data_IF_043005155167
#
_entry.id   IF_043005155167
#
_cell.length_a   1.000
_cell.length_b   1.000
_cell.length_c   1.000
_cell.angle_alpha   90.00
_cell.angle_beta   90.00
_cell.angle_gamma   90.00
#
_symmetry.space_group_name_H-M   'P 1'
#
loop_
_entity.id
_entity.type
_entity.pdbx_description
1 polymer ?
#
# COMPACT_ATOMS: atom_id res chain seq x y z
N UNK A 1 46.28 21.90 0.25
CA UNK A 1 45.17 20.92 -0.30
C UNK A 1 43.61 21.46 -0.60
N UNK A 2 43.37 22.01 -1.31
CA UNK A 2 42.03 21.71 -1.74
C UNK A 2 41.28 20.69 -1.59
N UNK A 3 40.52 20.27 -0.88
CA UNK A 3 39.01 19.38 -1.43
C UNK A 3 38.14 19.75 -1.86
N UNK A 4 37.71 19.74 -3.55
CA UNK A 4 36.65 20.09 -3.89
C UNK A 4 35.29 19.30 -3.76
N UNK A 5 34.39 20.15 -3.26
CA UNK A 5 33.46 20.03 -2.52
C UNK A 5 32.58 19.55 -4.48
N UNK A 6 31.83 18.68 -4.72
CA UNK A 6 31.36 18.33 -5.44
C UNK A 6 29.85 18.05 -4.82
N UNK A 7 28.63 19.46 -5.35
CA UNK A 7 27.67 19.50 -5.35
C UNK A 7 26.32 19.06 -5.90
N UNK A 8 26.13 18.00 -5.79
CA UNK A 8 25.34 17.47 -6.82
C UNK A 8 24.03 18.68 -7.48
N UNK A 9 23.75 18.37 -8.70
CA UNK A 9 23.05 18.66 -9.51
C UNK A 9 21.37 19.23 -8.69
N UNK A 10 20.68 20.63 -8.62
CA UNK A 10 19.93 20.93 -8.16
C UNK A 10 18.49 20.25 -8.86
N UNK A 11 17.54 20.12 -8.61
CA UNK A 11 15.92 19.21 -8.55
C UNK A 11 15.69 19.92 -10.44
N UNK A 12 16.15 21.23 -10.37
CA UNK A 12 16.15 22.27 -11.49
C UNK A 12 17.12 21.76 -12.69
N UNK A 13 18.23 21.07 -11.80
CA UNK A 13 19.40 21.37 -13.29
C UNK A 13 19.08 19.82 -14.03
N UNK A 14 18.36 18.60 -12.55
CA UNK A 14 18.14 17.51 -13.70
C UNK A 14 17.10 17.64 -14.28
N UNK A 15 16.05 18.56 -14.48
CA UNK A 15 14.94 18.74 -15.60
C UNK A 15 15.31 19.41 -16.47
N UNK A 16 16.42 20.14 -16.77
CA UNK A 16 16.74 20.67 -17.74
C UNK A 16 18.06 19.97 -18.50
N UNK A 17 18.35 19.01 -18.84
CA UNK A 17 18.88 18.03 -19.03
C UNK A 17 17.92 17.64 -20.20
N UNK A 18 18.18 18.14 -21.36
CA UNK A 18 17.34 17.61 -22.59
C UNK A 18 17.36 16.01 -22.46
N UNK A 19 16.65 15.07 -22.51
CA UNK A 19 16.91 13.66 -22.13
C UNK A 19 16.65 13.10 -24.13
N UNK A 20 17.74 12.55 -24.78
CA UNK A 20 17.79 12.33 -25.98
C UNK A 20 17.18 11.19 -26.31
N UNK A 21 15.74 11.50 -27.04
CA UNK A 21 15.05 9.79 -27.22
C UNK A 21 15.04 8.88 -27.92
N UNK A 22 16.46 8.60 -28.06
CA UNK A 22 17.48 7.59 -29.00
C UNK A 22 18.14 7.27 -28.07
N UNK A 23 18.55 7.77 -26.98
CA UNK A 23 19.37 6.97 -26.08
C UNK A 23 18.31 6.35 -24.98
N UNK A 24 17.47 6.78 -24.46
CA UNK A 24 16.40 6.20 -23.73
C UNK A 24 15.75 4.53 -24.25
N UNK A 25 15.78 4.27 -25.89
CA UNK A 25 15.02 3.57 -26.09
C UNK A 25 16.07 2.04 -26.20
N UNK A 26 17.63 3.15 -26.62
CA UNK A 26 18.82 1.91 -26.59
C UNK A 26 18.85 1.37 -25.18
N UNK A 27 18.74 1.87 -23.96
CA UNK A 27 19.28 1.44 -22.39
C UNK A 27 18.10 0.65 -21.99
N UNK A 28 16.37 0.60 -22.37
CA UNK A 28 15.32 -0.03 -22.81
C UNK A 28 15.59 -1.46 -22.82
N UNK A 29 16.27 -1.86 -23.06
CA UNK A 29 16.83 -3.50 -23.66
C UNK A 29 15.50 -4.10 -24.21
N UNK A 30 14.54 -3.78 -24.79
CA UNK A 30 13.03 -4.50 -25.48
C UNK A 30 14.06 -4.98 -26.81
N UNK A 31 14.59 -5.95 -26.91
CA UNK A 31 14.31 -7.23 -28.53
C UNK A 31 12.90 -7.20 -28.63
N UNK A 32 12.31 -6.91 -29.69
CA UNK A 32 11.15 -7.09 -30.25
C UNK A 32 11.69 -8.01 -31.04
N UNK A 33 11.45 -9.79 -31.49
CA UNK A 33 10.96 -10.39 -32.26
C UNK A 33 10.21 -10.11 -33.45
N UNK A 34 10.36 -9.53 -34.58
CA UNK A 34 9.63 -9.30 -35.54
C UNK A 34 8.66 -10.86 -35.87
N UNK A 35 7.46 -11.03 -36.38
CA UNK A 35 7.09 -11.86 -36.81
C UNK A 35 5.88 -11.68 -37.34
N UNK A 36 5.99 -11.25 -38.71
CA UNK A 36 5.20 -10.48 -39.30
C UNK A 36 3.74 -11.54 -40.08
N UNK A 37 2.62 -10.58 -39.83
CA UNK A 37 1.44 -11.21 -40.67
C UNK A 37 1.07 -9.32 -41.19
N UNK A 38 1.30 -9.20 -43.01
CA UNK A 38 0.59 -8.28 -43.63
C UNK A 38 -1.08 -8.28 -43.53
N UNK A 39 -1.82 -7.48 -43.44
CA UNK A 39 -3.22 -7.52 -43.73
C UNK A 39 -3.17 -6.30 -44.01
N UNK A 40 -3.69 -6.28 -45.42
CA UNK A 40 -4.26 -4.84 -46.31
C UNK A 40 -5.52 -4.16 -45.88
N UNK A 41 -5.36 -2.80 -45.91
CA UNK A 41 -6.54 -1.90 -45.27
C UNK A 41 -6.16 -0.71 -46.45
N UNK A 42 -7.90 -1.47 -47.11
CA UNK A 42 -8.44 -0.65 -48.77
C UNK A 42 -9.06 0.44 -47.93
N UNK A 43 -8.54 1.98 -48.61
CA UNK A 43 -9.13 3.13 -48.52
C UNK A 43 -10.55 3.14 -49.02
N UNK A 44 -10.58 4.41 -48.88
CA UNK A 44 -12.29 5.14 -48.96
C UNK A 44 -12.75 5.51 -49.73
N UNK A 45 -13.88 5.66 -49.88
CA UNK A 45 -14.80 6.08 -50.88
C UNK A 45 -15.99 6.45 -50.26
N UNK A 46 -16.59 7.48 -51.13
CA UNK A 46 -17.84 7.88 -50.34
C UNK A 46 -18.80 8.17 -52.03
N UNK A 47 -19.90 7.66 -51.74
CA UNK A 47 -21.41 7.89 -52.44
C UNK A 47 -22.31 7.85 -51.66
N UNK A 48 -23.59 8.82 -51.74
CA UNK A 48 -24.71 8.57 -51.65
C UNK A 48 -25.54 8.48 -52.84
N UNK A 49 -26.43 7.15 -52.77
CA UNK A 49 -27.73 7.34 -53.13
C UNK A 49 -28.89 6.18 -53.16
N UNK A 50 -30.09 6.80 -52.81
CA UNK A 50 -31.38 6.05 -53.21
C UNK A 50 -31.87 4.91 -53.07
N UNK A 51 -33.17 5.10 -51.92
CA UNK A 51 -33.79 3.95 -51.97
C UNK A 51 -34.55 3.20 -52.87
N UNK A 52 -34.58 1.77 -52.71
CA UNK A 52 -35.81 1.11 -53.42
C UNK A 52 -36.50 -0.41 -52.56
N UNK A 53 -37.37 -0.07 -51.88
CA UNK A 53 -38.26 -1.11 -51.64
C UNK A 53 -38.45 -2.57 -52.44
N UNK A 54 -37.61 -3.51 -51.53
CA UNK A 54 -38.53 -5.12 -52.34
C UNK A 54 -38.52 -5.83 -51.17
N UNK A 55 -39.70 -6.75 -51.16
CA UNK A 55 -40.49 -7.23 -49.74
C UNK A 55 -39.98 -8.53 -50.19
N UNK A 56 -39.09 -9.17 -49.25
CA UNK A 56 -39.08 -10.57 -49.16
C UNK A 56 -38.93 -11.81 -48.00
N UNK A 57 -40.13 -11.86 -47.84
CA UNK A 57 -40.40 -13.05 -46.52
C UNK A 57 -39.49 -14.10 -46.36
N UNK A 58 -38.71 -14.22 -45.34
CA UNK A 58 -38.54 -15.52 -44.84
C UNK A 58 -37.52 -15.68 -43.29
N UNK A 59 -39.26 -16.67 -42.78
CA UNK A 59 -39.05 -16.23 -41.37
C UNK A 59 -37.20 -17.44 -40.22
N UNK A 60 -36.84 -16.33 -39.83
CA UNK A 60 -36.11 -16.96 -38.95
C UNK A 60 -36.74 -16.66 -37.65
N UNK A 61 -37.11 -17.42 -36.78
CA UNK A 61 -37.65 -17.91 -35.25
C UNK A 61 -36.76 -17.25 -34.66
N UNK A 62 -36.03 -16.60 -34.26
CA UNK A 62 -35.44 -15.68 -32.91
C UNK A 62 -36.05 -16.18 -31.87
N UNK A 63 -35.71 -16.82 -30.85
CA UNK A 63 -36.03 -17.51 -29.59
C UNK A 63 -35.95 -15.90 -29.08
N UNK A 64 -36.43 -14.97 -28.63
CA UNK A 64 -36.13 -14.43 -27.11
C UNK A 64 -36.15 -15.21 -26.44
N UNK A 65 -35.02 -15.53 -25.21
CA UNK A 65 -34.81 -15.99 -24.07
C UNK A 65 -35.40 -14.74 -23.52
N UNK A 66 -36.46 -15.42 -22.82
CA UNK A 66 -36.85 -14.42 -21.81
C UNK A 66 -36.33 -13.91 -20.72
N UNK A 67 -36.51 -12.93 -20.00
CA UNK A 67 -36.29 -12.68 -18.65
C UNK A 67 -36.21 -13.28 -17.42
N UNK A 68 -37.41 -14.50 -17.43
CA UNK A 68 -37.78 -16.07 -16.55
C UNK A 68 -36.14 -16.35 -16.85
N UNK A 69 -35.68 -16.71 -17.86
CA UNK A 69 -34.36 -18.29 -18.04
C UNK A 69 -33.32 -17.60 -17.63
N UNK A 70 -33.10 -16.24 -17.75
CA UNK A 70 -31.80 -15.63 -17.43
C UNK A 70 -31.62 -15.88 -15.65
N UNK A 71 -32.92 -15.16 -15.33
CA UNK A 71 -32.95 -15.36 -13.64
C UNK A 71 -32.94 -16.89 -12.91
N UNK A 72 -33.62 -17.78 -13.48
CA UNK A 72 -33.37 -18.90 -13.19
C UNK A 72 -31.80 -19.18 -13.82
N UNK A 73 -31.14 -19.06 -14.38
CA UNK A 73 -29.75 -19.79 -14.50
C UNK A 73 -28.79 -19.13 -13.98
N UNK A 74 -28.71 -17.73 -13.81
CA UNK A 74 -28.49 -16.83 -12.23
C UNK A 74 -28.34 -17.63 -10.99
N UNK A 75 -29.50 -18.11 -10.39
CA UNK A 75 -30.10 -18.27 -9.43
C UNK A 75 -29.42 -19.84 -9.59
N UNK A 76 -29.40 -20.55 -10.60
CA UNK A 76 -28.76 -22.34 -10.33
C UNK A 76 -27.02 -22.17 -10.49
N UNK A 77 -26.55 -20.79 -11.29
CA UNK A 77 -25.00 -20.50 -10.85
C UNK A 77 -25.05 -20.39 -9.22
N UNK A 78 -25.62 -19.43 -8.47
CA UNK A 78 -25.68 -19.41 -7.50
C UNK A 78 -26.04 -20.34 -6.12
N UNK A 79 -26.72 -21.33 -6.82
CA UNK A 79 -27.07 -22.44 -5.81
C UNK A 79 -26.22 -23.67 -5.80
N UNK A 80 -24.79 -23.90 -6.23
CA UNK A 80 -23.83 -24.58 -6.27
C UNK A 80 -22.61 -24.04 -5.97
N UNK A 81 -22.87 -23.73 -4.84
CA UNK A 81 -21.91 -22.63 -4.18
C UNK A 81 -21.21 -23.68 -2.96
N UNK A 82 -20.29 -23.87 -2.53
CA UNK A 82 -19.10 -23.82 -1.78
C UNK A 82 -19.54 -24.18 -0.74
N UNK A 83 -18.87 -25.11 0.55
CA UNK A 83 -19.39 -25.57 2.04
C UNK A 83 -19.22 -23.88 2.33
N UNK A 84 -20.33 -23.91 3.45
CA UNK A 84 -20.33 -22.85 4.71
C UNK A 84 -19.40 -23.09 5.59
N UNK A 85 -18.55 -21.81 5.62
CA UNK A 85 -16.69 -21.45 6.47
C UNK A 85 -17.39 -20.14 7.12
N UNK A 86 -16.79 -19.91 8.68
CA UNK A 86 -16.65 -18.86 9.51
C UNK A 86 -15.62 -18.88 10.00
N UNK A 87 -14.74 -17.79 9.65
CA UNK A 87 -13.64 -17.48 10.38
C UNK A 87 -13.89 -15.98 10.99
N UNK A 88 -13.19 -16.28 12.25
CA UNK A 88 -12.59 -14.88 13.07
C UNK A 88 -11.32 -14.55 12.36
N UNK A 89 -11.09 -13.43 12.12
CA UNK A 89 -9.93 -12.55 11.44
C UNK A 89 -9.45 -11.52 12.70
N UNK A 90 -7.89 -11.68 13.23
CA UNK A 90 -7.81 -10.74 14.44
C UNK A 90 -6.88 -9.61 13.46
N UNK A 91 -7.10 -8.41 13.80
CA UNK A 91 -6.61 -6.98 13.42
C UNK A 91 -5.37 -6.33 14.19
N UNK A 92 -4.56 -5.87 13.82
CA UNK A 92 -3.95 -4.43 14.17
C UNK A 92 -4.41 -3.27 14.69
N UNK A 93 -5.95 -3.04 14.68
CA UNK A 93 -6.32 -1.87 14.51
C UNK A 93 -7.45 -1.72 15.69
N UNK A 94 -7.45 -0.11 16.26
CA UNK A 94 -8.71 0.19 16.81
C UNK A 94 -9.85 0.11 16.04
N UNK A 95 -10.60 -0.24 17.24
CA UNK A 95 -12.21 -0.63 16.24
C UNK A 95 -12.75 0.85 16.21
N UNK A 96 -12.27 2.30 16.59
CA UNK A 96 -12.61 3.22 16.28
C UNK A 96 -12.41 3.99 14.98
N UNK A 97 -11.57 3.46 13.98
CA UNK A 97 -10.48 3.58 13.05
C UNK A 97 -11.70 3.20 11.71
N UNK A 98 -12.24 3.83 11.35
CA UNK A 98 -13.30 2.99 10.21
C UNK A 98 -12.32 3.10 8.72
N UNK A 99 -11.35 3.91 8.68
CA UNK A 99 -10.39 3.24 7.82
C UNK A 99 -9.69 2.26 7.35
N UNK A 100 -8.77 1.95 8.51
CA UNK A 100 -7.96 1.34 8.58
C UNK A 100 -8.60 -0.37 9.20
N UNK A 101 -9.13 -0.34 10.42
CA UNK A 101 -9.98 -1.83 10.58
C UNK A 101 -11.29 -1.41 9.96
N UNK A 102 -11.94 -0.62 9.24
CA UNK A 102 -13.01 -0.50 8.05
C UNK A 102 -12.16 -0.90 7.01
N UNK A 103 -11.19 -1.12 6.72
CA UNK A 103 -10.67 -2.14 5.32
C UNK A 103 -10.73 -3.05 5.56
N UNK A 104 -10.30 -4.16 7.03
CA UNK A 104 -10.82 -5.05 7.15
C UNK A 104 -12.33 -5.40 7.28
N UNK A 105 -13.00 -4.74 7.48
CA UNK A 105 -14.47 -5.04 7.25
C UNK A 105 -14.67 -5.12 6.05
N UNK A 106 -14.42 -4.22 4.92
CA UNK A 106 -14.41 -4.14 3.72
C UNK A 106 -14.29 -5.65 2.80
N UNK A 107 -12.87 -5.88 3.42
CA UNK A 107 -12.53 -7.10 2.20
C UNK A 107 -13.64 -8.45 2.95
N UNK A 108 -13.88 -8.50 4.57
CA UNK A 108 -14.90 -9.39 5.10
C UNK A 108 -16.26 -9.54 4.16
N UNK A 109 -16.73 -8.16 4.07
CA UNK A 109 -18.13 -7.77 3.47
C UNK A 109 -18.21 -8.07 2.08
N UNK A 110 -16.99 -8.29 1.12
CA UNK A 110 -16.78 -8.59 0.01
C UNK A 110 -16.74 -9.82 -0.44
N UNK A 111 -15.94 -10.97 1.04
CA UNK A 111 -15.85 -12.37 0.75
C UNK A 111 -16.87 -12.74 1.11
N UNK A 112 -18.04 -12.42 1.82
CA UNK A 112 -19.64 -12.73 2.20
C UNK A 112 -20.56 -12.59 1.39
N UNK A 113 -20.38 -11.17 0.13
CA UNK A 113 -21.22 -11.16 -0.66
C UNK A 113 -20.68 -12.19 -1.79
N UNK A 114 -19.30 -11.66 -2.24
CA UNK A 114 -19.67 -12.86 -3.28
C UNK A 114 -19.14 -14.19 -3.31
N UNK A 115 -19.46 -15.29 -2.23
CA UNK A 115 -19.62 -16.37 -1.86
C UNK A 115 -21.50 -16.52 -1.45
N UNK A 116 -22.23 -15.38 -1.23
CA UNK A 116 -23.47 -15.25 -1.16
C UNK A 116 -24.05 -15.91 0.22
N UNK A 117 -23.03 -15.29 1.03
CA UNK A 117 -22.89 -15.51 2.67
C UNK A 117 -22.35 -16.77 3.26
N UNK A 118 -21.98 -17.52 2.02
CA UNK A 118 -21.26 -18.85 2.84
C UNK A 118 -20.10 -19.04 3.29
N UNK A 119 -19.48 -17.77 2.90
CA UNK A 119 -17.51 -17.78 3.54
C UNK A 119 -18.16 -16.61 4.28
N UNK A 120 -18.25 -16.79 5.86
CA UNK A 120 -18.34 -14.95 6.71
C UNK A 120 -16.85 -15.17 7.29
N UNK A 121 -16.38 -13.76 7.10
CA UNK A 121 -15.25 -13.49 7.91
C UNK A 121 -15.54 -12.42 9.08
N UNK A 122 -15.32 -12.15 10.07
CA UNK A 122 -15.74 -11.45 11.16
C UNK A 122 -14.56 -11.05 11.71
N UNK A 123 -13.56 -9.81 10.88
CA UNK A 123 -12.70 -8.99 11.91
C UNK A 123 -12.92 -8.66 13.16
N UNK A 124 -12.09 -8.61 13.96
CA UNK A 124 -12.28 -8.55 15.42
C UNK A 124 -10.69 -7.44 15.87
N UNK A 125 -11.24 -6.19 16.21
CA UNK A 125 -10.26 -5.39 16.63
C UNK A 125 -8.68 -6.03 17.54
N UNK A 126 -7.84 -4.84 17.53
CA UNK A 126 -6.76 -5.40 18.25
C UNK A 126 -6.65 -5.96 19.85
N UNK A 127 -6.37 -6.60 20.31
CA UNK A 127 -6.44 -7.55 21.45
C UNK A 127 -7.89 -8.14 21.47
N UNK A 128 -9.28 -8.13 21.06
CA UNK A 128 -10.02 -8.64 21.19
C UNK A 128 -9.45 -10.44 21.15
N UNK A 129 -9.37 -10.76 19.93
CA UNK A 129 -8.73 -12.33 20.01
C UNK A 129 -7.40 -12.23 20.24
N UNK A 130 -6.21 -11.53 19.45
CA UNK A 130 -5.01 -11.48 19.66
C UNK A 130 -4.19 -9.99 19.68
N UNK A 131 -3.20 -9.98 21.19
CA UNK A 131 -2.65 -9.03 20.36
C UNK A 131 -2.03 -8.36 19.19
N UNK A 132 -2.33 -6.81 19.30
CA UNK A 132 -2.33 -6.08 17.88
C UNK A 132 -0.98 -5.94 17.28
N UNK A 133 0.13 -6.57 17.98
CA UNK A 133 1.49 -6.80 17.33
C UNK A 133 2.02 -7.96 17.11
N UNK A 134 0.85 -9.12 17.17
CA UNK A 134 1.52 -10.11 17.33
C UNK A 134 0.25 -11.50 16.15
N UNK A 135 0.12 -10.23 14.85
CA UNK A 135 -1.52 -11.22 14.38
C UNK A 135 -0.78 -12.10 13.26
N UNK A 136 0.71 -11.78 12.90
CA UNK A 136 1.16 -12.69 12.15
C UNK A 136 1.58 -13.69 12.87
N UNK A 137 2.37 -13.79 14.18
CA UNK A 137 2.57 -15.12 14.70
C UNK A 137 1.68 -16.16 15.35
N UNK A 138 0.46 -15.70 15.78
CA UNK A 138 -0.86 -16.20 15.92
C UNK A 138 -1.85 -16.74 14.59
N UNK A 139 -1.68 -16.05 13.04
CA UNK A 139 -2.11 -17.02 12.17
C UNK A 139 -0.77 -18.15 11.80
N UNK A 140 0.54 -17.94 12.05
CA UNK A 140 1.50 -18.50 11.56
C UNK A 140 1.02 -20.05 12.95
N UNK A 141 0.57 -19.72 14.24
CA UNK A 141 0.42 -21.07 14.75
C UNK A 141 -0.93 -21.50 14.72
N UNK A 142 -1.83 -21.18 13.64
CA UNK A 142 -2.93 -21.76 13.66
C UNK A 142 -4.05 -21.37 14.66
N UNK A 143 -3.61 -20.32 15.15
CA UNK A 143 -4.27 -19.87 16.94
C UNK A 143 -5.58 -19.19 16.17
N UNK A 144 -5.76 -18.29 15.04
CA UNK A 144 -6.38 -17.69 14.00
C UNK A 144 -6.60 -17.92 12.82
N UNK A 145 -7.50 -18.14 12.42
CA UNK A 145 -7.48 -18.57 10.41
C UNK A 145 -7.48 -17.59 9.71
N UNK A 146 -7.45 -16.50 9.91
CA UNK A 146 -7.02 -14.94 9.20
C UNK A 146 -6.59 -14.12 10.28
N UNK A 147 -5.50 -12.90 9.47
CA UNK A 147 -5.25 -11.61 10.05
C UNK A 147 -4.88 -10.74 9.63
N UNK A 148 -5.47 -9.31 9.66
CA UNK A 148 -5.25 -8.16 8.92
C UNK A 148 -4.19 -7.09 9.37
N UNK A 149 -3.16 -6.78 8.90
CA UNK A 149 -2.15 -6.35 9.63
C UNK A 149 -1.09 -5.48 8.91
N UNK A 150 -0.40 -4.36 9.08
CA UNK A 150 1.26 -4.23 8.82
C UNK A 150 2.06 -4.99 8.97
N UNK A 151 2.94 -5.75 8.11
CA UNK A 151 3.82 -6.53 8.18
C UNK A 151 5.23 -6.42 8.86
N UNK A 152 5.60 -4.46 8.74
CA UNK A 152 6.54 -4.19 9.12
C UNK A 152 6.66 -4.40 10.64
N UNK A 153 5.56 -4.45 11.45
CA UNK A 153 5.68 -5.27 12.20
C UNK A 153 6.23 -6.21 13.16
N UNK A 154 6.86 -6.96 12.04
CA UNK A 154 7.44 -8.04 12.31
C UNK A 154 8.86 -8.44 12.02
N UNK A 155 9.63 -6.95 11.72
CA UNK A 155 10.62 -6.77 11.34
C UNK A 155 11.59 -7.10 12.04
N UNK A 156 11.47 -7.59 13.97
CA UNK A 156 12.20 -8.39 14.33
C UNK A 156 12.16 -9.79 14.13
N UNK A 157 11.32 -10.64 13.38
CA UNK A 157 11.03 -12.13 12.74
C UNK A 157 11.84 -12.02 11.71
N UNK A 158 11.51 -11.16 10.95
CA UNK A 158 12.85 -10.92 9.65
C UNK A 158 12.42 -9.53 8.76
N UNK A 159 13.52 -9.07 8.99
CA UNK A 159 13.61 -7.64 8.12
C UNK A 159 12.64 -7.69 6.87
N UNK A 160 12.97 -8.27 5.98
CA UNK A 160 12.18 -8.84 4.43
C UNK A 160 10.85 -8.65 4.64
N UNK A 161 9.90 -8.58 5.63
CA UNK A 161 8.77 -8.28 6.22
C UNK A 161 8.02 -6.79 6.04
N UNK A 162 9.00 -6.02 6.09
CA UNK A 162 8.65 -4.51 5.87
C UNK A 162 8.28 -4.12 4.05
N UNK A 163 8.98 -5.14 2.77
CA UNK A 163 8.71 -5.02 1.85
C UNK A 163 7.13 -4.85 1.50
N UNK A 164 6.34 -5.26 2.05
CA UNK A 164 4.68 -5.79 2.09
C UNK A 164 3.90 -4.23 2.71
N UNK A 165 4.71 -3.49 3.60
CA UNK A 165 3.91 -2.60 4.39
C UNK A 165 4.90 -0.98 3.67
N UNK A 166 6.07 -0.53 3.99
CA UNK A 166 6.92 0.20 3.56
C UNK A 166 8.10 0.08 3.70
N UNK A 167 8.95 0.87 2.71
CA UNK A 167 10.14 0.68 3.16
C UNK A 167 10.56 1.96 3.27
N UNK A 168 11.16 3.37 3.69
CA UNK A 168 11.94 4.56 4.00
C UNK A 168 12.07 4.91 2.39
N UNK A 169 11.73 6.01 2.22
CA UNK A 169 11.93 6.92 0.86
C UNK A 169 11.51 5.94 -0.20
N UNK A 170 10.63 4.75 0.13
CA UNK A 170 10.17 3.81 -1.41
C UNK A 170 8.86 3.64 -1.89
N UNK A 171 8.10 3.14 -1.76
CA UNK A 171 7.10 3.19 -3.03
C UNK A 171 6.08 4.24 -2.52
N UNK A 172 4.99 4.62 -3.29
CA UNK A 172 3.72 5.41 -3.23
C UNK A 172 2.81 4.40 -3.68
N UNK A 173 1.24 4.38 -2.79
CA UNK A 173 0.94 3.61 -3.18
C UNK A 173 0.47 3.18 -4.37
N UNK A 174 0.34 4.02 -5.71
CA UNK A 174 0.54 3.39 -7.27
C UNK A 174 2.11 2.58 -7.62
N UNK A 175 3.07 3.37 -6.95
CA UNK A 175 4.29 2.23 -7.57
C UNK A 175 4.53 0.55 -6.46
N UNK A 176 3.75 0.68 -5.37
CA UNK A 176 3.69 -0.60 -4.57
C UNK A 176 2.35 -1.23 -5.29
N UNK A 177 1.95 -1.11 -5.85
CA UNK A 177 0.56 -1.92 -6.62
C UNK A 177 1.51 -2.47 -7.65
N UNK A 178 2.16 -1.33 -8.56
CA UNK A 178 2.90 -1.77 -10.00
C UNK A 178 3.58 -2.59 -9.41
N UNK A 179 4.56 -2.80 -8.56
CA UNK A 179 5.61 -3.79 -8.34
C UNK A 179 5.01 -5.01 -7.66
N UNK A 180 4.01 -5.27 -6.88
CA UNK A 180 3.17 -6.28 -6.41
C UNK A 180 2.16 -6.65 -7.53
N UNK A 181 1.29 -6.35 -8.21
CA UNK A 181 0.37 -6.66 -9.24
C UNK A 181 1.06 -7.49 -10.12
N UNK A 182 1.75 -6.10 -11.76
CA UNK A 182 2.53 -6.45 -12.50
C UNK A 182 4.08 -6.68 -12.40
N UNK A 183 4.76 -6.12 -11.46
CA UNK A 183 6.13 -6.50 -11.14
C UNK A 183 6.67 -7.82 -10.85
N UNK A 184 5.89 -8.65 -10.64
CA UNK A 184 6.00 -9.55 -9.53
C UNK A 184 6.46 -9.91 -7.98
N UNK A 185 6.83 -8.61 -7.63
CA UNK A 185 6.45 -8.35 -6.00
C UNK A 185 5.53 -9.43 -5.01
N UNK A 186 4.22 -9.53 -5.62
CA UNK A 186 3.35 -10.39 -5.33
C UNK A 186 3.77 -11.73 -4.76
N UNK A 187 4.22 -12.25 -5.90
CA UNK A 187 4.49 -14.09 -5.67
C UNK A 187 5.87 -14.20 -4.97
N UNK A 188 6.86 -12.95 -4.98
CA UNK A 188 7.98 -13.22 -4.43
C UNK A 188 7.88 -12.94 -2.74
N UNK A 189 6.84 -12.10 -2.60
CA UNK A 189 6.82 -12.17 -1.03
C UNK A 189 5.58 -13.56 -0.74
N UNK A 190 4.90 -13.66 -1.66
CA UNK A 190 3.80 -14.83 -1.04
C UNK A 190 4.54 -16.36 -1.15
N UNK A 191 6.14 -16.30 -1.40
CA UNK A 191 6.91 -17.43 -1.81
C UNK A 191 7.43 -17.43 -0.40
N UNK A 192 8.19 -16.17 0.15
CA UNK A 192 8.73 -15.66 1.08
C UNK A 192 7.62 -16.06 2.74
N UNK A 193 6.93 -15.83 2.61
CA UNK A 193 5.95 -15.89 3.36
C UNK A 193 5.44 -17.70 3.76
N UNK A 194 5.23 -17.99 2.84
CA UNK A 194 5.18 -19.82 2.65
C UNK A 194 6.62 -20.45 3.72
N UNK A 195 7.41 -19.94 2.72
CA UNK A 195 8.61 -20.59 3.09
C UNK A 195 9.31 -19.70 4.83
N UNK A 196 8.79 -19.05 4.70
CA UNK A 196 9.66 -18.34 6.48
C UNK A 196 8.47 -18.83 7.55
N UNK A 197 7.37 -18.58 7.23
CA UNK A 197 6.27 -18.89 8.00
C UNK A 197 4.94 -19.44 7.88
N UNK A 198 5.28 -20.05 6.95
CA UNK A 198 4.10 -21.20 6.67
C UNK A 198 2.45 -20.41 6.33
N UNK A 199 2.53 -19.07 5.77
CA UNK A 199 1.33 -18.02 5.52
C UNK A 199 1.38 -18.13 3.84
N UNK A 200 0.49 -17.86 3.45
CA UNK A 200 0.13 -16.74 2.62
C UNK A 200 -0.44 -15.26 2.63
N UNK A 201 -0.05 -14.57 2.05
CA UNK A 201 -0.66 -12.92 2.24
C UNK A 201 -1.06 -12.64 0.94
N UNK A 202 -2.14 -11.52 1.27
CA UNK A 202 -3.00 -10.42 0.11
C UNK A 202 -2.65 -9.25 0.42
N UNK A 203 -2.05 -8.35 -0.43
CA UNK A 203 -2.45 -6.48 -0.13
C UNK A 203 -4.39 -6.51 0.17
N UNK A 204 -4.32 -5.78 1.26
CA UNK A 204 -5.73 -5.87 1.35
C UNK A 204 -6.16 -4.71 2.61
N UNK A 205 -5.24 -3.91 1.82
CA UNK A 205 -5.17 -2.28 2.19
C UNK A 205 -3.97 -1.49 1.93
N UNK A 206 -4.46 -0.17 1.88
CA UNK A 206 -3.04 1.34 1.74
C UNK A 206 -3.54 2.29 2.73
N UNK A 207 -2.61 3.08 2.92
CA UNK A 207 -2.99 4.41 3.59
C UNK A 207 -2.83 5.43 2.83
N UNK A 208 -2.41 5.26 1.59
CA UNK A 208 -1.49 6.21 0.62
C UNK A 208 -0.22 7.23 1.26
N UNK A 209 0.09 7.88 0.97
CA UNK A 209 1.33 8.58 1.76
C UNK A 209 1.13 9.43 3.47
N UNK A 210 1.88 8.95 4.16
CA UNK A 210 1.47 9.46 5.37
C UNK A 210 2.01 10.66 5.94
N UNK A 211 1.82 11.54 6.67
CA UNK A 211 2.52 12.87 7.42
C UNK A 211 3.68 12.23 8.36
N UNK A 212 4.55 13.49 8.21
CA UNK A 212 5.45 13.00 9.47
C UNK A 212 5.49 13.19 11.20
N UNK A 213 4.29 12.61 11.15
CA UNK A 213 3.94 12.91 12.63
C UNK A 213 3.40 13.71 13.76
N UNK A 214 3.20 13.70 14.87
CA UNK A 214 2.95 14.58 15.87
C UNK A 214 4.24 14.59 16.77
N UNK A 215 4.91 15.90 16.94
CA UNK A 215 5.93 16.21 17.53
C UNK A 215 5.32 17.47 19.13
N UNK A 216 6.02 17.22 20.54
CA UNK A 216 6.07 18.12 21.58
C UNK A 216 6.97 18.84 21.37
N UNK A 217 8.22 18.69 20.24
CA UNK A 217 9.22 19.71 20.27
C UNK A 217 9.51 20.42 18.99
N UNK A 218 9.34 21.15 18.77
CA UNK A 218 10.02 21.77 17.33
C UNK A 218 11.75 21.07 16.91
N UNK A 219 11.47 20.48 15.29
CA UNK A 219 12.44 20.41 14.96
C UNK A 219 12.70 20.94 13.68
N UNK A 220 14.02 21.61 13.89
CA UNK A 220 14.50 22.47 13.29
C UNK A 220 15.75 22.00 12.59
N UNK A 221 16.63 20.89 13.05
CA UNK A 221 17.49 20.43 12.30
C UNK A 221 17.64 18.76 12.92
N UNK A 222 18.59 18.32 12.48
CA UNK A 222 18.72 16.61 12.39
C UNK A 222 19.43 16.41 13.91
N UNK A 223 19.81 17.58 14.33
CA UNK A 223 20.39 18.09 15.74
C UNK A 223 19.64 17.27 16.79
N UNK A 224 18.20 18.08 16.51
CA UNK A 224 16.74 18.34 17.68
C UNK A 224 16.46 16.94 17.49
N UNK A 225 16.45 15.63 16.45
CA UNK A 225 16.46 14.58 17.25
C UNK A 225 17.11 13.57 18.19
N UNK A 226 17.55 14.27 18.22
CA UNK A 226 18.96 13.47 19.83
C UNK A 226 18.21 13.40 20.70
N UNK A 227 18.03 12.40 21.38
CA UNK A 227 17.26 11.68 22.90
C UNK A 227 15.79 12.08 22.34
N UNK A 228 15.50 12.47 21.58
CA UNK A 228 13.71 12.64 21.23
C UNK A 228 13.45 11.06 20.91
N UNK A 229 12.06 10.59 22.16
CA UNK A 229 11.36 9.76 22.73
C UNK A 229 10.41 9.64 21.45
N UNK A 230 10.36 8.12 20.58
CA UNK A 230 9.29 8.52 19.94
C UNK A 230 8.91 7.19 19.65
N UNK A 231 7.32 7.00 19.67
CA UNK A 231 6.90 5.90 18.62
C UNK A 231 6.82 5.92 17.19
N UNK A 232 7.61 4.84 16.50
CA UNK A 232 7.75 4.86 15.10
C UNK A 232 8.09 2.98 14.77
N UNK A 233 7.34 2.33 14.03
CA UNK A 233 7.31 1.04 14.00
C UNK A 233 8.49 0.61 12.84
N UNK A 234 9.08 -0.64 12.29
CA UNK A 234 9.33 -0.56 10.85
C UNK A 234 10.54 -0.21 10.91
N UNK A 235 11.05 -0.04 9.58
CA UNK A 235 12.79 0.22 9.39
C UNK A 235 12.65 1.70 9.88
N UNK A 236 11.51 2.38 9.53
CA UNK A 236 11.70 3.75 10.00
C UNK A 236 12.00 4.38 11.36
N UNK A 237 11.70 3.28 12.16
CA UNK A 237 12.13 2.97 13.77
C UNK A 237 13.68 2.79 13.57
N UNK A 238 13.87 2.13 12.60
CA UNK A 238 15.47 1.98 12.80
C UNK A 238 16.57 2.86 12.23
N UNK A 239 16.02 3.22 11.29
CA UNK A 239 16.63 4.72 10.73
C UNK A 239 16.29 5.80 11.84
N UNK A 240 15.40 6.29 12.69
CA UNK A 240 15.75 6.77 13.42
C UNK A 240 16.39 6.48 14.61
N UNK A 241 16.21 5.59 15.24
CA UNK A 241 17.72 5.20 15.95
C UNK A 241 18.82 5.58 15.59
N UNK A 242 19.63 5.25 14.50
CA UNK A 242 20.42 5.72 13.81
C UNK A 242 20.88 7.82 13.96
N UNK A 243 19.37 7.80 13.68
CA UNK A 243 19.70 9.35 13.89
C UNK A 243 19.54 10.06 15.06
N UNK A 244 19.97 9.08 16.76
CA UNK A 244 19.97 9.12 17.67
C UNK A 244 18.59 9.16 18.80
N UNK A 245 17.40 9.21 18.14
CA UNK A 245 16.25 8.87 18.45
C UNK A 245 15.99 7.32 19.10
N UNK A 246 15.09 7.69 20.48
CA UNK A 246 14.64 6.45 21.32
C UNK A 246 13.52 6.27 20.84
N UNK A 247 13.48 4.87 20.25
CA UNK A 247 12.58 4.33 19.56
C UNK A 247 11.67 3.52 20.47
N UNK A 248 10.26 3.04 20.41
CA UNK A 248 9.48 2.04 20.85
C UNK A 248 8.33 1.60 19.83
N UNK A 249 7.69 0.70 20.07
CA UNK A 249 6.91 0.10 19.15
C UNK A 249 5.61 -0.24 20.17
N UNK A 250 4.47 0.72 20.22
CA UNK A 250 3.30 0.79 20.85
C UNK A 250 2.16 0.43 19.75
N UNK A 251 1.14 -0.44 20.47
CA UNK A 251 0.04 -0.37 19.76
C UNK A 251 -0.83 0.78 19.89
N UNK A 252 -1.76 1.15 18.32
CA UNK A 252 -2.40 2.12 17.99
C UNK A 252 -3.02 2.63 19.11
N UNK A 253 -3.91 2.06 20.22
CA UNK A 253 -4.75 2.35 21.54
C UNK A 253 -4.09 2.65 22.65
N UNK A 254 -2.48 2.56 22.27
CA UNK A 254 -1.84 2.87 23.73
C UNK A 254 -0.81 4.27 23.62
N UNK A 255 -0.91 4.88 22.22
CA UNK A 255 -0.15 6.01 21.65
C UNK A 255 -1.10 7.33 22.52
N UNK A 256 -2.23 7.34 22.59
CA UNK A 256 -2.27 8.68 22.78
C UNK A 256 -2.28 8.92 24.19
N UNK A 257 -2.50 7.95 25.25
CA UNK A 257 -1.69 7.58 26.92
C UNK A 257 -0.26 7.62 27.08
N UNK A 258 0.28 7.22 26.06
CA UNK A 258 2.29 7.78 26.19
C UNK A 258 2.39 9.12 25.91
N UNK A 259 1.82 9.76 24.81
CA UNK A 259 1.55 11.28 24.67
C UNK A 259 1.71 11.99 25.35
N UNK A 260 0.39 11.63 25.63
CA UNK A 260 -0.64 12.82 27.03
C UNK A 260 0.37 12.77 28.47
N UNK A 261 0.97 11.54 28.76
CA UNK A 261 1.95 10.92 29.82
C UNK A 261 3.15 12.29 29.88
N UNK A 262 3.85 12.22 28.45
CA UNK A 262 4.85 12.53 28.18
C UNK A 262 5.81 11.36 28.34
N UNK A 263 5.59 10.02 28.30
CA UNK A 263 6.37 8.52 28.01
C UNK A 263 7.00 8.95 27.04
N UNK A 264 6.73 9.60 25.49
CA UNK A 264 7.08 10.17 24.24
C UNK A 264 7.00 11.39 23.95
N UNK A 265 7.84 11.74 23.32
CA UNK A 265 7.49 13.24 22.89
C UNK A 265 6.93 13.13 21.30
N UNK A 266 6.86 12.04 20.31
CA UNK A 266 6.72 12.30 19.06
C UNK A 266 6.14 10.67 19.16
N UNK A 267 5.35 10.88 18.07
CA UNK A 267 4.90 9.09 17.11
C UNK A 267 4.68 9.92 15.71
N UNK A 268 4.51 8.88 14.77
CA UNK A 268 3.39 8.89 13.57
C UNK A 268 1.95 7.46 13.76
N UNK A 269 1.51 8.21 12.98
CA UNK A 269 -0.01 6.75 12.70
C UNK A 269 -0.14 6.96 11.31
N UNK A 270 -1.05 7.34 10.30
CA UNK A 270 -1.49 7.96 9.19
C UNK A 270 -1.41 8.93 8.76
N UNK A 271 -2.63 9.85 9.08
CA UNK A 271 -2.84 10.81 8.76
C UNK A 271 -3.92 11.58 9.66
N UNK A 272 -3.95 12.94 8.91
CA UNK A 272 -5.27 13.95 9.60
C UNK A 272 -6.37 13.10 10.25
N UNK A 273 -7.01 12.64 9.62
CA UNK A 273 -8.43 12.08 9.77
C UNK A 273 -8.52 10.60 10.97
N UNK A 274 -7.06 9.81 10.81
CA UNK A 274 -7.35 8.96 11.78
C UNK A 274 -6.68 9.45 12.72
N UNK A 275 -5.49 10.07 12.69
CA UNK A 275 -4.27 10.71 13.85
C UNK A 275 -5.80 11.86 14.90
N UNK A 276 -6.40 12.63 14.06
CA UNK A 276 -7.45 13.28 14.55
C UNK A 276 -8.71 12.72 15.38
N UNK A 277 -8.92 11.27 15.10
CA UNK A 277 -10.27 10.46 15.53
C UNK A 277 -9.07 10.09 17.07
N UNK A 278 -8.04 9.74 16.67
CA UNK A 278 -6.98 8.97 17.75
C UNK A 278 -6.72 10.40 18.88
N UNK A 279 -7.40 11.72 18.38
CA UNK A 279 -7.06 12.51 19.32
C UNK A 279 -5.62 13.78 19.82
N UNK A 280 -4.29 12.87 18.72
CA UNK A 280 -3.27 13.50 18.68
C UNK A 280 -3.11 14.36 19.01
N UNK A 281 -4.10 15.77 17.89
CA UNK A 281 -4.11 16.95 18.20
C UNK A 281 -4.36 17.60 19.36
N UNK A 282 -5.54 16.79 20.41
CA UNK A 282 -4.86 17.30 21.81
C UNK A 282 -3.99 17.37 22.59
N UNK A 283 -3.14 16.76 22.47
CA UNK A 283 -1.75 16.44 23.18
C UNK A 283 -0.53 16.71 22.61
N UNK A 284 -0.63 17.21 21.22
CA UNK A 284 0.60 17.61 20.55
C UNK A 284 0.70 18.96 19.68
N UNK A 285 2.06 19.59 19.67
CA UNK A 285 2.23 20.90 19.15
C UNK A 285 2.26 21.10 17.65
N UNK A 286 3.26 20.16 17.08
CA UNK A 286 3.85 20.48 15.94
C UNK A 286 2.96 18.83 14.85
N UNK A 287 3.06 19.38 13.83
CA UNK A 287 2.08 18.00 13.09
C UNK A 287 3.58 18.21 11.18
N UNK A 288 4.27 17.29 11.28
CA UNK A 288 5.42 17.67 10.64
C UNK A 288 5.14 16.80 9.14
N UNK A 289 5.17 16.81 8.25
CA UNK A 289 4.99 16.40 6.81
C UNK A 289 6.76 16.07 5.79
N UNK A 290 6.63 15.13 4.91
CA UNK A 290 6.06 14.13 5.04
C UNK A 290 6.20 12.94 5.63
N UNK A 291 5.67 11.97 5.36
CA UNK A 291 6.10 10.84 6.46
C UNK A 291 6.76 10.11 5.61
N UNK A 292 8.32 10.29 5.34
CA UNK A 292 9.23 9.64 4.30
C UNK A 292 9.49 8.40 4.99
N UNK A 293 9.27 7.79 5.67
CA UNK A 293 8.78 6.51 6.39
C UNK A 293 8.19 5.63 5.64
N UNK A 294 6.97 5.86 5.58
CA UNK A 294 5.91 5.39 4.92
C UNK A 294 5.04 6.25 4.01
N UNK A 295 5.65 6.53 2.50
CA UNK A 295 5.30 6.76 1.54
C UNK A 295 3.63 5.73 0.68
N UNK A 296 3.73 5.01 1.09
CA UNK A 296 2.60 4.11 0.48
C UNK A 296 2.53 2.78 0.71
N UNK A 297 2.02 2.63 2.63
CA UNK A 297 1.91 1.68 3.27
C UNK A 297 0.93 0.42 2.79
N UNK A 298 0.96 -0.60 2.37
CA UNK A 298 0.13 -0.97 2.14
C UNK A 298 -0.10 -2.21 3.95
N UNK A 299 -0.93 -2.80 3.23
CA UNK A 299 -1.63 -3.40 4.98
C UNK A 299 -1.96 -5.50 3.97
N UNK A 300 -2.05 -6.40 4.83
CA UNK A 300 -2.12 -7.36 4.14
C UNK A 300 -3.17 -8.51 5.35
N UNK A 301 -3.62 -9.57 4.42
CA UNK A 301 -4.36 -10.21 5.19
C UNK A 301 -3.35 -11.58 4.65
N UNK A 302 -3.33 -12.33 5.69
CA UNK A 302 -2.55 -13.50 5.96
C UNK A 302 -3.85 -14.42 6.14
N UNK A 303 -3.80 -15.79 5.44
CA UNK A 303 -3.88 -16.85 5.81
C UNK A 303 -2.64 -17.82 6.30
N UNK A 304 -2.84 -18.96 7.34
CA UNK A 304 -2.28 -20.06 7.59
C UNK A 304 -2.95 -21.10 5.79
N UNK A 305 -1.70 -21.44 5.73
CA UNK A 305 -1.04 -22.01 3.96
C UNK A 305 -1.99 -23.46 3.87
N UNK A 306 -1.77 -23.88 5.46
CA UNK A 306 -3.14 -25.60 5.24
C UNK A 306 -4.37 -24.70 5.25
N UNK A 307 -4.51 -23.87 5.79
CA UNK A 307 -6.30 -23.50 5.76
C UNK A 307 -6.33 -22.66 4.47
N UNK A 308 -5.92 -21.90 3.72
CA UNK A 308 -5.42 -21.76 1.97
C UNK A 308 -5.60 -22.62 1.17
N UNK A 309 -4.97 -23.87 1.53
CA UNK A 309 -4.79 -24.95 0.59
C UNK A 309 -6.24 -26.00 0.82
N UNK A 310 -7.16 -25.92 2.00
CA UNK A 310 -8.31 -26.44 2.08
C UNK A 310 -9.49 -25.71 1.32
N UNK A 311 -9.35 -24.42 1.58
CA UNK A 311 -10.33 -23.88 0.38
C UNK A 311 -10.61 -24.17 -0.76
N UNK A 312 -12.15 -24.03 -0.99
CA UNK A 312 -12.12 -24.48 -2.72
C UNK A 312 -11.78 -23.32 -3.67
N UNK A 313 -10.77 -23.69 -4.87
CA UNK A 313 -10.53 -22.36 -5.74
C UNK A 313 -11.42 -21.74 -5.86
N UNK A 314 -12.57 -21.69 -6.26
CA UNK A 314 -13.27 -20.34 -6.30
C UNK A 314 -13.50 -19.48 -5.09
N UNK A 315 -13.41 -20.18 -3.89
CA UNK A 315 -13.50 -18.97 -2.96
C UNK A 315 -11.34 -18.30 -2.67
N UNK A 316 -10.75 -19.23 -2.95
CA UNK A 316 -9.43 -18.41 -3.55
C UNK A 316 -9.42 -17.37 -4.04
N UNK A 317 -10.13 -17.34 -5.40
CA UNK A 317 -10.47 -16.51 -5.70
C UNK A 317 -10.91 -15.36 -5.80
N UNK A 318 -12.22 -15.67 -4.64
CA UNK A 318 -12.69 -14.25 -4.38
C UNK A 318 -11.92 -13.55 -3.18
N UNK A 319 -11.66 -14.23 -2.53
CA UNK A 319 -10.56 -13.61 -1.32
C UNK A 319 -9.39 -12.81 -1.91
N UNK A 320 -8.65 -13.47 -3.08
CA UNK A 320 -7.99 -12.11 -3.91
C UNK A 320 -8.30 -11.43 -4.58
N UNK A 321 -10.00 -11.47 -5.14
CA UNK A 321 -10.16 -9.95 -5.56
C UNK A 321 -11.09 -9.03 -4.47
N UNK A 322 -11.53 -9.84 -3.73
CA UNK A 322 -11.67 -9.07 -1.97
C UNK A 322 -10.15 -8.20 -1.80
N UNK A 323 -9.84 -8.80 -1.69
CA UNK A 323 -8.29 -8.27 -0.93
C UNK A 323 -7.85 -6.63 -1.66
N UNK A 324 -7.56 -6.72 -3.03
CA UNK A 324 -7.94 -5.81 -4.31
C UNK A 324 -8.55 -5.04 -4.02
N UNK A 325 -10.36 -5.14 -4.08
CA UNK A 325 -11.18 -4.18 -3.78
C UNK A 325 -10.90 -3.79 -2.66
N UNK A 326 -10.70 -4.19 -1.38
CA UNK A 326 -10.20 -3.73 -0.14
C UNK A 326 -8.96 -2.50 -0.62
N UNK A 327 -7.87 -3.23 -0.77
CA UNK A 327 -6.31 -2.08 -1.18
C UNK A 327 -7.50 -0.98 -1.63
N UNK A 328 -7.74 -1.13 -2.63
CA UNK A 328 -8.19 0.03 -3.67
C UNK A 328 -8.39 1.27 -2.87
N UNK A 329 -10.21 0.40 -1.95
CA UNK A 329 -11.28 1.25 -1.44
C UNK A 329 -10.90 2.04 -0.34
N UNK A 330 -9.40 1.52 0.97
CA UNK A 330 -9.20 1.83 1.76
C UNK A 330 -8.24 3.67 1.16
N UNK A 331 -7.62 3.47 0.48
CA UNK A 331 -6.75 4.43 -0.23
C UNK A 331 -7.36 5.29 -0.81
N UNK A 332 -8.67 5.40 -1.23
CA UNK A 332 -9.46 6.44 -1.47
C UNK A 332 -10.06 7.14 -0.60
N UNK A 333 -10.50 5.93 0.62
CA UNK A 333 -11.07 6.22 1.81
C UNK A 333 -10.28 7.23 2.27
N UNK A 334 -8.92 6.88 2.66
CA UNK A 334 -8.33 8.59 2.88
C UNK A 334 -8.12 9.01 2.45
N UNK A 335 -7.71 9.09 1.15
CA UNK A 335 -7.62 10.26 0.28
C UNK A 335 -8.48 10.98 0.41
N UNK A 336 -10.31 10.68 -0.12
CA UNK A 336 -11.51 11.63 0.68
C UNK A 336 -11.75 12.29 2.26
N UNK A 337 -10.87 11.70 2.98
CA UNK A 337 -11.10 11.92 4.33
C UNK A 337 -9.98 12.84 4.67
N UNK A 338 -9.08 12.72 4.85
CA UNK A 338 -8.29 13.41 4.93
C UNK A 338 -7.85 15.14 4.74
N UNK A 339 -8.28 15.28 3.63
CA UNK A 339 -8.21 17.29 3.14
C UNK A 339 -8.97 17.38 4.42
N UNK A 340 -10.68 17.26 4.69
CA UNK A 340 -11.23 17.55 5.11
C UNK A 340 -10.97 17.94 6.84
N UNK A 341 -10.09 16.15 7.36
CA UNK A 341 -10.06 16.44 8.87
C UNK A 341 -8.54 17.40 9.09
N UNK A 342 -7.59 17.39 7.69
CA UNK A 342 -6.61 18.47 7.89
C UNK A 342 -6.94 19.86 7.88
N UNK A 343 -7.88 20.08 7.65
CA UNK A 343 -9.02 21.67 8.01
C UNK A 343 -8.97 21.59 9.46
N UNK A 344 -9.62 20.39 10.09
CA UNK A 344 -10.31 20.57 11.58
C UNK A 344 -8.59 21.05 12.37
N UNK A 345 -7.48 20.22 11.78
CA UNK A 345 -6.29 20.59 12.13
C UNK A 345 -5.46 21.30 12.31
N UNK A 346 -5.79 22.15 11.31
CA UNK A 346 -5.22 23.71 11.25
C UNK A 346 -6.26 24.66 12.01
N UNK A 347 -7.27 24.28 12.09
CA UNK A 347 -8.54 25.23 12.95
C UNK A 347 -7.92 25.34 14.00
N UNK A 348 -7.78 23.85 14.76
CA UNK A 348 -7.69 23.75 16.39
C UNK A 348 -6.21 24.48 16.62
N UNK A 349 -5.27 25.15 15.58
CA UNK A 349 -4.04 26.15 16.10
C UNK A 349 -3.18 24.68 16.43
N UNK A 350 -2.71 24.09 15.68
CA UNK A 350 -1.58 22.86 15.41
C UNK A 350 -0.63 23.38 14.19
N UNK A 351 0.53 23.80 14.62
CA UNK A 351 1.56 24.15 13.58
C UNK A 351 1.99 23.18 12.71
N UNK A 352 1.69 22.98 11.39
CA UNK A 352 1.88 22.00 9.85
C UNK A 352 3.51 22.44 9.77
N UNK A 353 4.47 21.61 10.02
CA UNK A 353 5.73 21.84 9.64
C UNK A 353 6.52 21.07 8.21
N UNK A 354 7.14 21.11 7.31
CA UNK A 354 7.89 20.75 6.41
C UNK A 354 9.13 20.23 7.58
N UNK A 355 9.05 19.02 7.27
CA UNK A 355 11.09 18.37 7.76
C UNK A 355 11.75 19.52 6.97
N UNK A 356 13.09 19.61 7.70
CA UNK A 356 14.21 20.64 7.48
C UNK A 356 15.16 19.84 6.50
N UNK A 357 15.16 20.38 5.46
CA UNK A 357 16.07 19.04 4.00
C UNK A 357 16.88 18.38 4.82
N UNK A 358 18.04 18.66 5.80
CA UNK A 358 19.25 18.43 6.62
C UNK A 358 18.60 17.20 7.57
N UNK A 359 17.41 16.82 7.79
CA UNK A 359 16.34 15.92 8.45
C UNK A 359 15.93 14.94 7.26
N UNK A 360 15.52 15.04 6.39
CA UNK A 360 15.51 14.53 5.15
C UNK A 360 16.47 13.52 4.17
N UNK A 361 17.94 14.54 4.05
CA UNK A 361 19.03 14.14 3.74
C UNK A 361 19.22 13.29 4.60
N UNK A 362 19.40 13.42 6.12
CA UNK A 362 20.37 12.19 6.89
C UNK A 362 19.49 11.51 7.28
N UNK A 363 18.03 11.25 7.08
CA UNK A 363 16.79 10.23 7.07
C UNK A 363 17.46 8.99 5.04
N UNK A 364 17.48 10.00 4.68
CA UNK A 364 17.10 9.17 3.49
C UNK A 364 18.62 8.64 3.34
N UNK A 365 20.11 8.74 3.95
CA UNK A 365 21.15 8.33 3.76
C UNK A 365 21.07 6.94 4.64
N UNK A 366 20.84 7.32 5.95
CA UNK A 366 20.72 6.44 6.95
C UNK A 366 19.67 5.36 6.73
N UNK A 367 18.57 5.32 6.04
CA UNK A 367 17.74 4.46 5.12
C UNK A 367 18.54 3.49 4.39
N UNK A 368 19.22 4.16 3.29
CA UNK A 368 19.62 3.36 2.28
C UNK A 368 20.87 2.71 2.98
N UNK A 369 22.07 2.81 3.61
CA UNK A 369 22.46 2.43 4.50
C UNK A 369 22.67 1.61 5.43
N UNK A 370 21.27 1.63 6.06
CA UNK A 370 20.52 0.76 6.71
C UNK A 370 20.08 -0.56 5.94
N UNK A 371 19.47 -0.52 4.53
CA UNK A 371 19.63 -1.93 3.48
C UNK A 371 20.14 -2.27 2.72
N UNK A 372 21.54 -1.55 3.04
CA UNK A 372 22.79 -2.42 2.33
C UNK A 372 23.01 -3.11 3.49
N UNK A 373 23.37 -2.67 5.03
CA UNK A 373 23.68 -3.38 5.39
C UNK A 373 22.65 -4.46 6.18
N UNK A 374 21.50 -4.17 5.95
CA UNK A 374 20.47 -5.33 5.87
C UNK A 374 20.62 -6.73 4.94
N UNK A 375 20.80 -6.19 3.53
CA UNK A 375 20.89 -6.96 2.77
C UNK A 375 22.33 -8.01 2.64
N UNK A 376 23.21 -7.55 3.43
CA UNK A 376 24.28 -8.25 3.51
C UNK A 376 24.57 -8.94 4.94
N UNK A 377 23.87 -9.02 5.56
CA UNK A 377 23.19 -9.88 6.83
C UNK A 377 22.19 -10.66 6.71
N UNK A 378 21.32 -10.66 5.70
CA UNK A 378 19.75 -11.33 5.81
C UNK A 378 19.12 -11.31 3.95
N UNK A 379 19.45 -12.95 3.49
CA UNK A 379 19.64 -13.52 2.10
C UNK A 379 18.36 -13.28 1.82
N UNK A 380 17.41 -13.71 2.63
CA UNK A 380 15.65 -13.08 2.55
C UNK A 380 15.44 -11.79 1.94
N UNK A 381 15.82 -10.74 2.62
CA UNK A 381 16.06 -9.23 2.28
C UNK A 381 16.62 -8.68 1.24
N UNK A 382 17.90 -9.93 1.10
CA UNK A 382 19.08 -9.36 -0.35
C UNK A 382 18.01 -9.52 -1.24
N UNK A 383 18.08 -10.93 -1.43
CA UNK A 383 16.88 -11.19 -2.58
C UNK A 383 15.82 -10.56 -2.89
N UNK A 384 15.09 -10.35 -1.75
CA UNK A 384 13.87 -9.08 -2.35
C UNK A 384 14.10 -7.50 -2.87
N UNK A 385 15.47 -6.82 -1.62
CA UNK A 385 15.96 -5.88 -1.84
C UNK A 385 16.29 -5.58 -3.79
N UNK A 386 17.52 -6.87 -3.86
CA UNK A 386 17.66 -6.82 -4.98
C UNK A 386 16.67 -6.72 -6.17
N UNK A 387 15.37 -7.38 -6.21
CA UNK A 387 13.96 -7.24 -6.89
C UNK A 387 13.33 -5.87 -6.94
N UNK A 388 13.40 -5.44 -5.63
CA UNK A 388 12.62 -4.15 -5.78
C UNK A 388 13.62 -2.83 -6.31
N UNK A 389 14.39 -3.10 -6.14
CA UNK A 389 15.64 -1.97 -6.37
C UNK A 389 15.63 -1.59 -7.81
N UNK A 390 15.85 -2.85 -8.44
CA UNK A 390 15.88 -2.91 -9.60
C UNK A 390 14.06 -2.05 -10.43
N UNK A 391 13.11 -2.57 -9.81
CA UNK A 391 11.79 -1.78 -10.13
C UNK A 391 11.86 -0.34 -9.75
N UNK A 392 12.08 -0.27 -8.76
CA UNK A 392 12.29 1.50 -8.27
C UNK A 392 12.78 1.86 -8.85
N UNK A 393 13.98 1.98 -9.89
CA UNK A 393 14.99 2.32 -10.12
C UNK A 393 14.02 3.12 -11.82
N UNK A 394 13.32 2.09 -12.44
CA UNK A 394 12.68 2.72 -13.50
C UNK A 394 11.16 3.11 -12.76
N UNK A 395 10.10 2.50 -12.39
CA UNK A 395 9.04 3.09 -11.78
C UNK A 395 9.11 4.71 -11.43
N UNK A 396 10.39 5.04 -10.07
CA UNK A 396 10.45 6.39 -10.05
C UNK A 396 10.40 7.69 -10.87
N UNK A 397 11.86 6.79 -12.17
CA UNK A 397 11.57 7.21 -13.43
C UNK A 397 10.63 8.10 -13.96
N UNK A 398 9.93 6.78 -14.42
CA UNK A 398 8.08 7.37 -14.86
C UNK A 398 7.42 8.05 -13.87
N UNK A 399 7.46 7.99 -12.86
CA UNK A 399 6.77 8.91 -11.89
C UNK A 399 6.93 9.91 -12.30
N UNK A 400 8.79 10.41 -11.86
CA UNK A 400 9.03 11.79 -12.23
C UNK A 400 8.46 12.92 -13.23
N UNK A 401 8.25 11.98 -14.29
CA UNK A 401 8.53 12.62 -16.00
C UNK A 401 6.38 12.83 -15.50
N UNK A 402 6.05 12.01 -15.54
CA UNK A 402 4.68 11.35 -15.24
C UNK A 402 3.71 12.49 -14.10
N UNK A 403 3.55 11.45 -12.96
CA UNK A 403 2.91 11.76 -11.72
C UNK A 403 3.37 13.40 -10.98
N UNK A 404 4.27 12.85 -10.40
CA UNK A 404 4.99 14.11 -9.35
C UNK A 404 5.66 15.13 -10.72
N UNK A 405 5.74 15.54 -11.78
CA UNK A 405 5.38 16.38 -13.00
C UNK A 405 4.15 17.28 -13.04
N UNK A 406 2.97 16.21 -13.03
CA UNK A 406 1.64 16.91 -13.30
C UNK A 406 1.36 17.51 -11.60
N UNK A 407 1.15 16.56 -10.88
CA UNK A 407 0.99 17.48 -9.61
C UNK A 407 1.74 18.49 -9.24
N UNK A 408 2.96 18.63 -9.32
CA UNK A 408 3.88 19.91 -9.18
C UNK A 408 3.11 21.11 -9.91
N UNK A 409 2.75 20.97 -10.95
CA UNK A 409 2.37 21.41 -11.93
C UNK A 409 0.68 22.31 -11.50
N UNK A 410 0.21 21.18 -11.05
CA UNK A 410 -1.51 21.65 -11.07
C UNK A 410 -1.68 22.33 -9.17
N UNK A 411 -0.96 22.36 -8.73
CA UNK A 411 -0.16 22.91 -6.93
C UNK A 411 0.34 23.95 -7.10
N UNK A 412 0.79 24.82 -8.41
CA UNK A 412 0.89 25.78 -8.31
C UNK A 412 0.32 27.09 -8.16
N UNK A 413 -1.26 26.77 -8.34
CA UNK A 413 -2.37 27.76 -7.95
C UNK A 413 -3.10 28.33 -7.11
#
# INVERSE_FOLDING_TARGET
MERNSRGGPSLEETLATKVDRRDFLKKAGMTVAAGGLLTTIGACGTGESEATTTQGTSGSATTAATADTVEEAVEVVMTQGGPEIEWEMGTSWPLSLDTIYGGAQDFAERVSAMTGGRFNITPRAAGELVPGLEVLQNVQQNAIPAGHTASYYYVGLSPATAFNTALPFGFTYRQQNAWMYEGGGLQLMQDFYADRFGVINFPAGNTGVQMGGWFNKEINSAADLQGLRMRIPGLGGRVMERLGVTVQVLPGGEIFQALQTGAIDATEWVGPYDDTTMGFHDVSTYYYYPGWWEPGPELDVFIPLDEWNQLPEEYRVIIEAASYGANATMMARYDAKNPIALQTVIESGIELRPFPDDVMQASQDAAFELFDETAAADDDFNTIFGHWSAFRDGITQWHGLAETAMVSWTGRN
#
